data_IF_959341367989
#
_entry.id   IF_959341367989
#
_cell.length_a   1.000
_cell.length_b   1.000
_cell.length_c   1.000
_cell.angle_alpha   90.00
_cell.angle_beta   90.00
_cell.angle_gamma   90.00
#
_symmetry.space_group_name_H-M   'P 1'
#
loop_
_entity.id
_entity.type
_entity.pdbx_description
1 polymer ?
#
# COMPACT_ATOMS: atom_id res chain seq x y z
N UNK A 1 9.04 34.19 -11.96
CA UNK A 1 9.59 33.74 -10.78
C UNK A 1 10.88 33.05 -11.34
N UNK A 2 12.09 32.77 -10.41
CA UNK A 2 13.31 32.23 -10.48
C UNK A 2 12.74 30.66 -11.29
N UNK A 3 13.64 30.60 -11.84
CA UNK A 3 13.28 29.44 -12.90
C UNK A 3 13.91 28.13 -12.68
N UNK A 4 12.95 28.12 -11.21
CA UNK A 4 12.88 26.79 -10.63
C UNK A 4 12.67 25.62 -11.64
N UNK A 5 13.39 24.31 -11.30
CA UNK A 5 13.20 23.28 -12.01
C UNK A 5 11.80 22.72 -11.67
N UNK A 6 11.05 22.08 -12.58
CA UNK A 6 9.51 21.86 -12.16
C UNK A 6 9.73 20.48 -11.11
N UNK A 7 10.21 19.78 -11.66
CA UNK A 7 10.49 18.77 -10.20
C UNK A 7 10.69 19.04 -9.13
N UNK A 8 12.06 20.10 -8.97
CA UNK A 8 12.24 20.95 -7.59
C UNK A 8 10.62 21.62 -6.83
N UNK A 9 10.03 22.12 -8.04
CA UNK A 9 9.24 22.34 -7.01
C UNK A 9 8.14 21.46 -6.47
N UNK A 10 7.53 20.87 -7.46
CA UNK A 10 6.69 19.47 -7.18
C UNK A 10 6.78 18.91 -6.14
N UNK A 11 8.08 18.50 -5.83
CA UNK A 11 8.80 17.62 -4.53
C UNK A 11 8.12 18.97 -3.70
N UNK A 12 9.04 20.21 -3.42
CA UNK A 12 8.64 21.09 -2.32
C UNK A 12 7.50 21.09 -1.77
N UNK A 13 6.25 21.19 -2.92
CA UNK A 13 4.69 21.62 -3.36
C UNK A 13 4.35 19.81 -2.28
N UNK A 14 5.07 19.14 -2.93
CA UNK A 14 4.39 17.84 -2.00
C UNK A 14 4.30 17.96 -0.94
N UNK A 15 5.67 18.12 -0.52
CA UNK A 15 6.33 18.31 1.27
C UNK A 15 5.18 18.66 1.88
N UNK A 16 5.23 19.98 1.78
CA UNK A 16 4.58 20.65 2.60
C UNK A 16 2.93 20.39 2.18
N UNK A 17 2.11 19.54 1.13
CA UNK A 17 0.76 18.94 1.44
C UNK A 17 0.86 17.76 2.53
N UNK A 18 1.94 17.13 2.25
CA UNK A 18 1.86 16.10 3.52
C UNK A 18 1.96 16.64 5.07
N UNK A 19 2.03 17.94 5.16
CA UNK A 19 2.36 18.32 6.69
C UNK A 19 1.13 19.12 6.35
N UNK A 20 1.09 19.44 5.73
CA UNK A 20 -0.08 21.06 6.07
C UNK A 20 -1.46 20.88 5.24
N UNK A 21 -1.88 19.80 4.55
CA UNK A 21 -3.39 19.67 4.19
C UNK A 21 -4.41 18.89 4.63
N UNK A 22 -4.84 19.08 5.42
CA UNK A 22 -6.00 18.57 6.26
C UNK A 22 -6.36 17.83 5.07
N UNK A 23 -6.97 18.33 4.04
CA UNK A 23 -8.42 17.37 3.02
C UNK A 23 -7.21 15.95 2.78
N UNK A 24 -6.09 16.03 2.87
CA UNK A 24 -5.26 15.33 2.24
C UNK A 24 -4.87 13.73 3.88
N UNK A 25 -4.62 14.34 5.17
CA UNK A 25 -4.90 14.21 6.13
C UNK A 25 -5.96 12.96 6.07
N UNK A 26 -6.99 13.87 5.85
CA UNK A 26 -8.15 13.25 6.09
C UNK A 26 -8.35 11.76 4.86
N UNK A 27 -8.16 12.14 3.57
CA UNK A 27 -8.38 10.85 2.86
C UNK A 27 -7.13 9.41 3.27
N UNK A 28 -5.94 10.19 3.64
CA UNK A 28 -5.01 9.33 4.24
C UNK A 28 -5.42 8.80 5.10
N UNK A 29 -6.34 8.35 6.09
CA UNK A 29 -7.03 7.36 7.01
C UNK A 29 -5.29 6.55 7.45
N UNK A 30 -4.68 6.75 8.31
CA UNK A 30 -3.79 6.10 9.44
C UNK A 30 -2.50 6.32 8.94
N UNK A 31 -1.56 7.21 7.70
CA UNK A 31 -0.66 7.57 7.36
C UNK A 31 -0.64 9.09 8.16
N UNK A 32 0.50 8.71 9.03
CA UNK A 32 0.82 9.74 9.97
C UNK A 32 1.31 10.78 9.67
N UNK A 33 1.29 11.66 8.40
CA UNK A 33 1.92 12.85 8.53
C UNK A 33 1.73 14.41 9.14
N UNK A 34 0.62 13.77 10.09
CA UNK A 34 -0.46 15.15 10.54
C UNK A 34 0.35 16.12 11.49
N UNK A 35 1.97 14.50 12.19
CA UNK A 35 2.63 15.43 13.26
C UNK A 35 3.95 15.88 12.64
N UNK A 36 3.73 15.86 11.41
CA UNK A 36 4.89 16.26 10.58
C UNK A 36 5.41 17.90 9.97
N UNK A 37 6.29 18.33 10.21
CA UNK A 37 6.50 19.57 9.97
C UNK A 37 7.62 20.05 9.19
N UNK A 38 7.69 21.14 8.48
CA UNK A 38 8.57 21.58 7.42
C UNK A 38 9.33 22.88 8.70
N UNK A 39 10.64 22.89 8.66
CA UNK A 39 11.60 23.78 9.20
C UNK A 39 11.16 24.98 8.06
N UNK A 40 11.73 26.23 9.30
CA UNK A 40 11.25 27.59 7.97
C UNK A 40 11.70 27.85 7.06
N UNK A 41 13.19 27.45 7.28
CA UNK A 41 13.95 27.78 6.21
C UNK A 41 13.58 26.92 4.86
N UNK A 42 12.95 25.60 5.19
CA UNK A 42 12.47 24.84 3.94
C UNK A 42 10.97 25.28 3.58
N UNK A 43 10.36 25.91 4.61
CA UNK A 43 9.02 26.64 3.60
C UNK A 43 8.99 28.01 2.48
N UNK A 44 10.50 27.90 2.26
CA UNK A 44 11.04 29.53 1.30
C UNK A 44 11.42 28.44 0.44
N UNK A 45 11.21 28.24 -0.95
CA UNK A 45 11.39 27.24 -2.48
C UNK A 45 12.70 27.91 -2.45
N UNK A 46 13.37 28.75 -2.50
CA UNK A 46 14.90 28.87 -3.09
C UNK A 46 15.85 28.49 -1.66
N UNK A 47 15.60 28.73 -0.38
CA UNK A 47 16.40 27.73 0.11
C UNK A 47 15.74 26.45 0.03
N UNK A 48 15.15 25.67 0.17
CA UNK A 48 14.76 24.21 -0.38
C UNK A 48 15.75 23.78 -1.41
N UNK A 49 15.61 24.41 -2.55
CA UNK A 49 16.13 24.06 -4.10
C UNK A 49 17.58 24.37 -3.46
N UNK A 50 18.09 25.48 -2.79
CA UNK A 50 19.55 25.41 -2.76
C UNK A 50 20.16 24.28 -1.82
N UNK A 51 19.33 23.46 -0.81
CA UNK A 51 19.69 23.25 0.65
C UNK A 51 19.65 21.39 -0.39
N UNK A 52 18.48 21.63 -0.87
CA UNK A 52 18.46 19.68 -1.60
C UNK A 52 19.51 18.99 -2.33
N UNK A 53 20.38 20.20 -2.87
CA UNK A 53 21.44 20.08 -3.84
C UNK A 53 22.73 19.16 -3.07
N UNK A 54 22.49 19.80 -1.61
CA UNK A 54 23.78 18.97 -1.10
C UNK A 54 23.52 17.88 -0.05
N UNK A 55 22.22 17.16 -0.50
CA UNK A 55 21.36 16.02 0.04
C UNK A 55 22.12 14.72 -0.33
N UNK A 56 22.73 13.71 0.41
CA UNK A 56 22.97 12.51 0.38
C UNK A 56 21.75 12.31 -1.00
N UNK A 57 21.86 11.04 -1.90
CA UNK A 57 21.12 10.75 -2.99
C UNK A 57 20.71 11.76 -4.04
N UNK A 58 20.89 12.98 -3.84
CA UNK A 58 20.41 14.00 -4.90
C UNK A 58 20.68 13.67 -6.25
N UNK A 59 21.78 13.15 -6.94
CA UNK A 59 22.56 13.01 -8.04
C UNK A 59 21.84 12.22 -8.86
N UNK A 60 21.50 10.75 -7.92
CA UNK A 60 20.79 9.44 -7.70
C UNK A 60 19.28 10.18 -8.28
N UNK A 61 19.01 10.77 -7.33
CA UNK A 61 17.19 11.59 -7.61
C UNK A 61 17.39 12.19 -8.88
N UNK A 62 17.93 12.83 -9.29
CA UNK A 62 17.63 13.69 -10.47
C UNK A 62 17.90 12.91 -11.75
N UNK A 63 19.24 11.84 -11.93
CA UNK A 63 19.20 11.06 -12.76
C UNK A 63 19.19 9.47 -13.21
N UNK A 64 18.19 9.42 -11.96
CA UNK A 64 17.18 8.15 -11.99
C UNK A 64 15.63 8.67 -11.55
N UNK A 65 15.46 7.15 -11.88
CA UNK A 65 13.65 7.14 -11.79
C UNK A 65 13.46 6.21 -10.55
N UNK A 66 12.43 6.75 -9.53
CA UNK A 66 11.81 5.82 -8.27
C UNK A 66 13.06 5.99 -6.81
N UNK A 67 13.27 7.54 -6.87
CA UNK A 67 14.07 8.11 -5.64
C UNK A 67 12.92 8.59 -4.73
N UNK A 68 12.65 8.81 -3.73
CA UNK A 68 12.16 10.02 -2.90
C UNK A 68 12.81 10.44 -2.20
N UNK A 69 12.20 11.77 -1.58
CA UNK A 69 12.74 12.53 -0.43
C UNK A 69 12.57 11.84 1.05
N UNK A 70 13.29 11.47 1.73
CA UNK A 70 13.24 10.64 2.98
C UNK A 70 13.20 11.58 4.09
N UNK A 71 12.69 11.70 5.60
CA UNK A 71 13.00 12.39 6.63
C UNK A 71 13.58 11.88 7.74
N UNK A 72 12.96 10.66 7.83
CA UNK A 72 13.59 9.66 9.14
C UNK A 72 14.15 8.11 8.61
N UNK A 73 14.51 8.06 7.79
CA UNK A 73 15.87 6.85 7.63
C UNK A 73 16.85 7.14 8.47
N UNK A 74 17.64 8.54 8.09
CA UNK A 74 19.00 8.93 9.12
C UNK A 74 18.60 9.28 10.66
N UNK A 75 17.60 9.55 10.87
CA UNK A 75 17.19 9.86 12.19
C UNK A 75 15.72 8.95 12.77
N UNK A 76 15.83 7.82 12.86
CA UNK A 76 14.22 7.36 13.37
C UNK A 76 13.61 8.04 14.15
N UNK A 77 12.26 7.99 13.47
CA UNK A 77 11.11 8.89 14.59
C UNK A 77 11.20 10.32 14.32
N UNK A 78 12.13 10.89 13.45
CA UNK A 78 12.01 12.39 12.82
C UNK A 78 10.55 12.87 12.65
N UNK A 79 10.00 13.66 12.71
CA UNK A 79 9.15 14.23 12.15
C UNK A 79 9.67 15.68 11.55
N UNK A 80 10.56 16.30 11.33
CA UNK A 80 10.42 17.42 10.74
C UNK A 80 11.20 17.46 9.65
N UNK A 81 10.99 18.23 8.58
CA UNK A 81 11.76 18.06 6.99
C UNK A 81 12.75 19.18 7.17
N UNK A 82 13.77 18.67 7.29
CA UNK A 82 14.86 20.15 7.37
C UNK A 82 16.57 18.79 6.64
N UNK A 83 17.53 19.86 6.61
CA UNK A 83 18.71 19.15 5.49
C UNK A 83 19.32 18.35 6.71
N UNK A 84 19.39 18.22 7.64
CA UNK A 84 19.72 17.42 8.37
C UNK A 84 19.66 16.23 8.68
N UNK A 85 18.44 16.17 8.33
CA UNK A 85 17.27 15.01 8.57
C UNK A 85 17.12 14.23 7.44
N UNK A 86 17.17 15.08 6.29
CA UNK A 86 16.66 14.49 5.09
C UNK A 86 17.66 13.53 4.17
N UNK A 87 17.59 12.69 3.17
CA UNK A 87 18.05 12.88 2.26
C UNK A 87 17.43 11.62 1.30
N UNK A 88 17.86 11.44 -0.13
CA UNK A 88 17.15 11.06 -0.93
C UNK A 88 17.68 9.81 -0.85
N UNK A 89 16.34 8.66 -0.89
CA UNK A 89 16.80 7.32 -1.30
C UNK A 89 15.42 6.37 -1.96
N UNK A 90 15.98 4.84 -3.08
CA UNK A 90 15.25 4.60 -3.52
C UNK A 90 13.64 4.36 -2.96
N UNK A 91 12.60 4.88 -3.44
CA UNK A 91 11.33 4.47 -2.50
C UNK A 91 11.31 2.84 -2.61
N UNK A 92 12.09 1.71 -2.62
CA UNK A 92 11.44 0.43 -2.75
C UNK A 92 12.40 0.51 -1.02
N UNK A 93 13.39 1.06 -0.89
CA UNK A 93 14.21 1.06 0.05
C UNK A 93 13.37 1.42 1.23
N UNK A 94 12.88 3.07 1.09
CA UNK A 94 12.26 3.43 1.91
C UNK A 94 10.83 2.63 2.85
N UNK A 95 10.11 1.91 1.41
CA UNK A 95 9.09 1.03 1.45
C UNK A 95 9.55 -0.09 2.65
N UNK A 96 10.82 -0.58 2.41
CA UNK A 96 11.03 -1.50 3.46
C UNK A 96 11.54 -1.04 4.52
N UNK A 97 12.01 -0.36 4.63
CA UNK A 97 12.71 0.39 5.97
C UNK A 97 11.23 0.90 7.04
N UNK A 98 10.13 1.35 6.33
CA UNK A 98 8.81 1.59 7.03
C UNK A 98 7.66 -0.11 7.63
N UNK A 99 8.53 -0.73 6.55
CA UNK A 99 7.82 -2.19 6.97
C UNK A 99 8.67 -2.91 7.53
N UNK A 100 9.90 -2.70 7.97
CA UNK A 100 10.34 -3.03 9.35
C UNK A 100 10.47 -2.70 10.81
N UNK A 101 10.48 -1.17 10.68
CA UNK A 101 10.31 -0.41 11.57
C UNK A 101 8.38 -0.56 12.24
N UNK A 102 7.68 -0.81 11.21
CA UNK A 102 6.25 -1.19 11.56
C UNK A 102 5.80 -2.89 10.78
N UNK A 103 6.11 -3.93 11.32
CA UNK A 103 5.84 -5.01 10.94
C UNK A 103 4.39 -5.41 10.96
N UNK A 104 3.34 -4.64 12.36
CA UNK A 104 2.61 -5.05 12.39
C UNK A 104 1.16 -4.29 11.37
N UNK A 105 1.29 -3.37 11.47
CA UNK A 105 0.90 -2.50 10.52
C UNK A 105 0.96 -3.04 9.16
N UNK A 106 2.28 -2.79 8.51
CA UNK A 106 1.77 -3.97 7.33
C UNK A 106 1.21 -5.14 7.05
N UNK A 107 1.18 -5.73 8.26
CA UNK A 107 0.96 -7.61 8.13
C UNK A 107 -0.88 -6.94 7.91
N UNK A 108 -1.60 -6.21 9.33
CA UNK A 108 -2.81 -5.82 8.95
C UNK A 108 -3.46 -5.30 7.49
N UNK A 109 -2.66 -4.01 7.13
CA UNK A 109 -2.88 -3.72 5.66
C UNK A 109 -2.96 -4.85 4.74
N UNK A 110 -1.57 -5.67 4.41
CA UNK A 110 -1.92 -6.61 4.10
C UNK A 110 -3.06 -7.50 4.05
N UNK A 111 -3.48 -8.35 4.99
CA UNK A 111 -4.83 -9.13 5.29
C UNK A 111 -6.03 -8.04 5.14
N UNK A 112 -5.97 -7.26 5.51
CA UNK A 112 -7.58 -6.16 4.78
C UNK A 112 -7.70 -6.11 3.11
N UNK A 113 -6.40 -5.86 2.77
CA UNK A 113 -6.33 -5.65 1.34
C UNK A 113 -6.55 -6.82 0.70
N UNK A 114 -6.19 -8.06 1.02
CA UNK A 114 -6.70 -9.48 0.49
C UNK A 114 -8.27 -9.64 0.09
N UNK A 115 -8.23 -9.83 -0.78
CA UNK A 115 -9.91 -9.67 -1.39
C UNK A 115 -10.26 -11.37 -1.49
N UNK A 116 -10.91 -11.87 -0.87
CA UNK A 116 -11.45 -13.28 -1.08
C UNK A 116 -12.39 -13.59 -2.09
N UNK A 117 -11.90 -14.74 -2.34
CA UNK A 117 -12.96 -14.93 -3.25
C UNK A 117 -13.64 -16.30 -3.85
N UNK A 118 -15.38 -16.49 -4.12
CA UNK A 118 -15.84 -17.39 -4.21
C UNK A 118 -15.84 -18.06 -5.36
N UNK A 119 -15.77 -19.45 -5.58
CA UNK A 119 -16.31 -20.34 -6.83
C UNK A 119 -17.63 -20.90 -6.83
N UNK A 120 -18.19 -20.36 -7.37
CA UNK A 120 -19.16 -21.14 -7.63
C UNK A 120 -19.93 -22.64 -8.35
N UNK A 121 -20.32 -23.58 -8.87
CA UNK A 121 -20.26 -24.28 -9.81
C UNK A 121 -21.00 -25.20 -9.22
N UNK A 122 -22.24 -25.77 -9.98
CA UNK A 122 -23.07 -27.24 -10.09
C UNK A 122 -23.76 -27.52 -8.71
N UNK A 123 -23.94 -25.93 -7.73
CA UNK A 123 -23.81 -26.29 -6.12
C UNK A 123 -23.20 -26.63 -5.50
N UNK A 124 -22.34 -26.47 -5.61
CA UNK A 124 -20.59 -26.34 -4.70
C UNK A 124 -19.95 -25.22 -5.16
N UNK A 125 -19.89 -24.82 -3.54
CA UNK A 125 -19.24 -23.43 -3.33
C UNK A 125 -18.16 -23.48 -2.77
N UNK A 126 -16.74 -23.30 -3.88
CA UNK A 126 -15.63 -23.31 -3.07
C UNK A 126 -14.95 -21.39 -2.56
N UNK A 127 -14.37 -21.89 -1.73
CA UNK A 127 -13.98 -20.61 -0.81
C UNK A 127 -11.99 -20.38 -1.07
N UNK A 128 -11.67 -18.96 -1.45
CA UNK A 128 -9.78 -18.90 -1.20
C UNK A 128 -9.86 -17.63 -0.80
N UNK A 129 -8.47 -17.59 0.10
CA UNK A 129 -8.21 -16.75 0.88
C UNK A 129 -7.60 -15.47 0.19
N UNK A 130 -7.11 -15.91 -1.24
CA UNK A 130 -6.30 -14.79 -2.32
C UNK A 130 -7.02 -14.83 -3.59
N UNK A 131 -6.69 -14.55 -4.74
CA UNK A 131 -6.72 -14.35 -6.26
C UNK A 131 -5.69 -15.87 -6.37
N UNK A 132 -4.79 -15.75 -6.03
CA UNK A 132 -3.67 -17.00 -6.48
C UNK A 132 -4.47 -18.17 -6.17
N UNK A 133 -4.66 -18.59 -4.79
CA UNK A 133 -5.31 -19.70 -4.40
C UNK A 133 -6.13 -20.26 -5.55
N UNK A 134 -7.18 -19.01 -5.77
CA UNK A 134 -8.07 -19.40 -7.14
C UNK A 134 -7.48 -20.12 -8.16
N UNK A 135 -6.81 -18.88 -8.41
CA UNK A 135 -6.10 -19.04 -9.89
C UNK A 135 -5.47 -20.72 -9.99
N UNK A 136 -4.51 -20.82 -8.79
CA UNK A 136 -4.05 -22.64 -9.27
C UNK A 136 -4.93 -23.45 -9.07
N UNK A 137 -5.79 -23.44 -8.29
CA UNK A 137 -6.91 -24.21 -7.78
C UNK A 137 -7.45 -24.58 -9.48
N UNK A 138 -7.77 -23.27 -10.35
CA UNK A 138 -8.32 -23.42 -11.15
C UNK A 138 -7.54 -23.87 -12.42
N UNK A 139 -5.92 -23.87 -12.17
CA UNK A 139 -4.88 -23.98 -13.51
C UNK A 139 -5.07 -22.73 -14.13
N UNK A 140 -5.16 -21.98 -14.11
CA UNK A 140 -5.44 -20.43 -14.99
C UNK A 140 -4.09 -19.31 -14.70
N UNK A 141 -3.93 -18.42 -15.40
CA UNK A 141 -2.81 -17.50 -15.26
C UNK A 141 -3.65 -16.52 -14.33
N UNK A 142 -2.36 -16.08 -13.70
CA UNK A 142 -2.46 -14.78 -12.57
C UNK A 142 -3.30 -14.01 -13.11
N UNK A 143 -4.48 -13.03 -12.13
CA UNK A 143 -5.59 -12.17 -12.64
C UNK A 143 -5.93 -12.84 -13.19
N UNK A 144 -6.67 -14.30 -13.86
CA UNK A 144 -7.40 -14.43 -14.97
C UNK A 144 -8.86 -14.16 -14.28
N UNK A 145 -8.74 -14.81 -12.85
CA UNK A 145 -10.06 -14.52 -11.71
C UNK A 145 -10.71 -13.35 -11.76
N UNK A 146 -9.85 -12.23 -11.28
CA UNK A 146 -10.08 -10.84 -11.06
C UNK A 146 -10.67 -10.63 -12.39
N UNK A 147 -10.14 -11.00 -13.52
CA UNK A 147 -10.34 -10.45 -14.91
C UNK A 147 -12.01 -10.68 -16.09
N UNK A 148 -12.42 -12.37 -14.87
CA UNK A 148 -13.19 -12.47 -15.44
C UNK A 148 -14.60 -12.05 -14.63
N UNK A 149 -14.03 -12.23 -12.97
CA UNK A 149 -15.66 -11.47 -11.81
C UNK A 149 -15.73 -9.99 -12.62
N UNK A 150 -14.44 -9.36 -13.21
CA UNK A 150 -15.15 -7.95 -13.81
C UNK A 150 -15.58 -7.73 -15.11
N UNK A 151 -15.18 -8.84 -15.65
CA UNK A 151 -16.27 -8.97 -16.99
C UNK A 151 -17.56 -9.56 -16.96
N UNK A 152 -17.55 -10.16 -15.08
CA UNK A 152 -19.37 -10.46 -15.39
C UNK A 152 -19.48 -12.14 -15.97
N UNK A 153 -18.12 -12.78 -16.22
CA UNK A 153 -17.67 -14.35 -17.50
C UNK A 153 -17.38 -15.23 -15.50
N UNK A 154 -17.82 -16.55 -16.57
CA UNK A 154 -17.42 -17.66 -15.59
C UNK A 154 -15.48 -17.77 -15.95
N UNK A 155 -15.21 -18.51 -14.97
CA UNK A 155 -13.93 -19.00 -15.29
C UNK A 155 -13.99 -20.35 -14.80
N UNK A 156 -13.14 -21.49 -16.05
CA UNK A 156 -13.49 -22.72 -16.10
C UNK A 156 -14.72 -23.23 -15.52
N UNK A 157 -15.60 -22.20 -15.99
CA UNK A 157 -17.15 -23.03 -15.49
C UNK A 157 -17.76 -22.34 -14.13
N UNK A 158 -17.00 -21.82 -13.61
CA UNK A 158 -16.86 -21.43 -12.21
C UNK A 158 -17.30 -20.05 -12.01
N UNK A 159 -19.02 -19.53 -11.51
CA UNK A 159 -19.28 -18.78 -11.21
C UNK A 159 -18.47 -17.62 -10.18
N UNK A 160 -17.73 -16.21 -10.30
CA UNK A 160 -16.75 -15.52 -9.23
C UNK A 160 -17.50 -14.67 -8.69
N UNK A 161 -17.40 -14.36 -6.93
CA UNK A 161 -18.14 -13.49 -6.33
C UNK A 161 -16.93 -13.48 -5.53
N UNK A 162 -16.61 -11.93 -4.93
CA UNK A 162 -15.46 -11.46 -3.77
C UNK A 162 -16.54 -10.91 -2.43
N UNK A 163 -15.90 -11.32 -1.87
CA UNK A 163 -15.93 -11.86 -0.62
C UNK A 163 -15.43 -10.56 0.59
N UNK A 164 -16.36 -10.35 1.79
CA UNK A 164 -15.10 -9.75 2.95
C UNK A 164 -14.37 -10.59 3.65
N UNK A 165 -14.11 -9.79 4.64
CA UNK A 165 -13.30 -10.98 5.74
C UNK A 165 -14.13 -11.01 6.27
N UNK A 166 -15.18 -10.51 7.02
CA UNK A 166 -16.31 -11.05 8.37
C UNK A 166 -16.88 -11.94 7.51
N UNK A 167 -17.55 -11.75 6.09
CA UNK A 167 -18.32 -12.42 5.23
C UNK A 167 -17.85 -14.05 5.66
N UNK A 168 -16.32 -13.85 4.99
CA UNK A 168 -15.48 -15.10 4.80
C UNK A 168 -15.41 -15.88 5.86
N UNK A 169 -15.45 -15.59 7.27
CA UNK A 169 -15.05 -15.86 8.42
C UNK A 169 -16.17 -16.71 8.96
N UNK A 170 -16.98 -15.72 8.55
CA UNK A 170 -19.01 -16.35 8.90
C UNK A 170 -19.11 -17.79 8.07
N UNK A 171 -18.76 -18.13 6.81
CA UNK A 171 -18.83 -18.87 5.55
C UNK A 171 -17.90 -20.24 6.30
N UNK A 172 -16.66 -19.77 6.58
CA UNK A 172 -15.84 -20.58 7.20
C UNK A 172 -16.44 -21.66 8.24
N UNK A 173 -16.52 -21.15 9.27
CA UNK A 173 -16.75 -21.42 10.89
C UNK A 173 -18.78 -22.09 10.26
N UNK A 174 -19.21 -21.95 8.81
CA UNK A 174 -20.84 -22.46 8.51
C UNK A 174 -20.24 -24.08 8.06
N UNK A 175 -18.98 -24.03 7.49
CA UNK A 175 -18.17 -25.80 6.91
C UNK A 175 -17.67 -26.12 8.38
N UNK A 176 -17.15 -25.89 9.06
CA UNK A 176 -16.30 -26.68 10.22
C UNK A 176 -18.05 -27.27 10.62
N UNK A 177 -18.92 -26.32 11.05
CA UNK A 177 -20.28 -27.04 11.77
C UNK A 177 -21.11 -27.78 10.97
N UNK A 178 -21.23 -27.66 9.58
CA UNK A 178 -21.59 -29.40 8.85
C UNK A 178 -20.48 -31.01 8.91
N UNK A 179 -19.48 -30.36 9.17
CA UNK A 179 -17.99 -31.56 9.19
C UNK A 179 -18.24 -31.95 10.65
N UNK A 180 -18.30 -32.00 11.59
CA UNK A 180 -18.49 -32.40 12.91
C UNK A 180 -20.20 -33.64 12.28
N UNK A 181 -20.87 -33.06 11.98
CA UNK A 181 -22.66 -33.88 12.01
C UNK A 181 -22.40 -34.80 11.28
N UNK A 182 -21.32 -34.96 10.16
CA UNK A 182 -21.70 -36.23 9.19
C UNK A 182 -20.77 -37.74 9.78
N UNK A 183 -20.45 -37.63 10.81
CA UNK A 183 -19.54 -38.54 11.08
C UNK A 183 -19.73 -39.27 12.48
N UNK A 184 -21.36 -38.91 13.02
CA UNK A 184 -22.11 -39.68 14.02
C UNK A 184 -22.73 -40.51 13.62
N UNK A 185 -23.07 -40.94 12.06
CA UNK A 185 -23.79 -41.90 11.57
C UNK A 185 -23.22 -43.22 11.04
N UNK A 186 -22.84 -43.54 11.60
CA UNK A 186 -22.44 -45.38 11.17
C UNK A 186 -22.54 -46.38 12.92
#
# INVERSE_FOLDING_TARGET
MPNCDKRVYGLWFQMLRRCYDTTQHEREKGKSYADCEVCNRWKILSCFANDIKKLEGYNDWVNKTGYCLDKDMKIPGNKVYRKAACMFVPASENIRDVSKRHPNITKRANEANQTKYVLEANGVTLLFDSEKSACEFLGVKKCSVSSCYHKGYKCKGYRIAKMDLEQFGKAELFKESKGENENERF
#
